data_IF_734285928742
#
_entry.id   IF_734285928742
#
_cell.length_a   1.000
_cell.length_b   1.000
_cell.length_c   1.000
_cell.angle_alpha   90.00
_cell.angle_beta   90.00
_cell.angle_gamma   90.00
#
_symmetry.space_group_name_H-M   'P 1'
#
loop_
_entity.id
_entity.type
_entity.pdbx_description
1 polymer ?
#
# COMPACT_ATOMS: atom_id res chain seq x y z
N UNK A 1 18.52 36.23 -2.62
CA UNK A 1 19.52 37.03 -3.21
C UNK A 1 20.25 37.49 -2.28
N UNK A 2 20.05 39.12 -1.94
CA UNK A 2 20.21 40.17 -1.20
C UNK A 2 21.20 39.02 0.34
N UNK A 3 20.01 38.48 0.73
CA UNK A 3 20.57 37.75 2.32
C UNK A 3 21.75 36.62 2.16
N UNK A 4 21.44 35.31 1.22
CA UNK A 4 22.40 34.66 0.83
C UNK A 4 23.60 34.95 0.44
N UNK A 5 24.04 36.31 -0.65
CA UNK A 5 25.20 36.67 -0.73
C UNK A 5 25.93 37.41 0.84
N UNK A 6 24.86 37.99 1.75
CA UNK A 6 25.77 38.28 2.95
C UNK A 6 26.10 36.94 3.53
N UNK A 7 25.17 35.81 3.47
CA UNK A 7 25.80 34.52 4.61
C UNK A 7 27.04 34.05 4.15
N UNK A 8 27.15 33.65 2.62
CA UNK A 8 28.10 33.41 2.39
C UNK A 8 29.31 34.26 1.78
N UNK A 9 29.05 35.54 1.89
CA UNK A 9 29.88 36.77 2.79
C UNK A 9 30.75 36.72 3.88
N UNK A 10 29.65 36.07 4.99
CA UNK A 10 29.89 36.39 6.47
C UNK A 10 30.51 34.72 6.80
N UNK A 11 30.13 33.79 6.03
CA UNK A 11 30.92 32.81 6.36
C UNK A 11 32.75 32.67 5.39
N UNK A 12 32.81 33.10 4.20
CA UNK A 12 33.97 33.30 3.59
C UNK A 12 34.95 34.38 4.20
N UNK A 13 34.35 35.41 4.86
CA UNK A 13 34.78 36.25 5.44
C UNK A 13 35.32 36.16 6.86
N UNK A 14 34.69 34.95 7.47
CA UNK A 14 35.19 34.83 8.59
C UNK A 14 36.29 33.21 8.72
N UNK A 15 35.81 32.59 7.75
CA UNK A 15 37.14 31.73 7.32
C UNK A 15 38.85 32.55 6.73
N UNK A 16 38.32 33.67 6.17
CA UNK A 16 39.20 34.32 5.77
C UNK A 16 40.37 35.21 7.04
N UNK A 17 39.11 35.67 8.14
CA UNK A 17 39.87 36.23 9.43
C UNK A 17 40.18 34.59 9.91
N UNK A 18 40.33 34.12 10.40
CA UNK A 18 41.30 32.92 11.01
C UNK A 18 42.02 32.34 9.70
N UNK A 19 42.27 32.35 9.02
CA UNK A 19 43.28 32.50 8.09
C UNK A 19 44.47 33.45 8.22
N UNK A 20 43.92 34.47 8.01
CA UNK A 20 44.74 35.95 8.53
C UNK A 20 45.24 35.83 9.73
N UNK A 21 44.43 35.53 10.70
CA UNK A 21 45.21 35.44 12.23
C UNK A 21 46.42 34.42 12.42
N UNK A 22 45.78 33.02 11.71
CA UNK A 22 47.02 31.97 11.75
C UNK A 22 48.48 32.37 10.85
N UNK A 23 47.75 33.48 9.77
CA UNK A 23 49.58 33.72 9.39
C UNK A 23 49.71 34.34 9.77
N UNK A 24 49.44 35.87 10.61
CA UNK A 24 50.45 36.59 10.97
C UNK A 24 50.44 36.39 12.36
N UNK A 25 50.42 35.58 13.21
CA UNK A 25 50.53 35.06 14.33
C UNK A 25 51.66 34.45 14.71
N UNK A 26 51.39 32.97 13.77
CA UNK A 26 51.98 31.99 13.61
C UNK A 26 53.05 31.80 12.67
N UNK A 27 52.51 31.99 11.49
CA UNK A 27 53.64 31.48 9.73
C UNK A 27 54.74 32.30 9.88
N UNK A 28 54.16 33.96 9.62
CA UNK A 28 55.29 34.74 8.99
C UNK A 28 56.11 35.34 10.35
N UNK A 29 56.32 35.37 11.62
CA UNK A 29 56.81 35.08 13.00
C UNK A 29 58.14 34.07 12.99
N UNK A 30 57.20 32.55 12.77
CA UNK A 30 58.16 31.48 12.37
C UNK A 30 59.33 31.43 11.82
N UNK A 31 58.56 31.69 10.06
CA UNK A 31 59.39 31.90 8.97
C UNK A 31 60.59 33.26 8.98
N UNK A 32 60.14 34.62 9.78
CA UNK A 32 61.10 35.67 9.35
C UNK A 32 62.34 35.05 10.89
N UNK A 33 61.89 34.36 11.89
CA UNK A 33 63.03 34.49 12.76
C UNK A 33 63.75 33.60 12.31
N UNK A 34 63.13 32.03 11.77
CA UNK A 34 63.98 31.11 11.20
C UNK A 34 64.82 31.71 10.42
N UNK A 35 64.96 32.30 9.23
CA UNK A 35 65.77 32.87 8.21
C UNK A 35 66.57 33.77 8.97
N UNK A 36 66.41 34.61 10.26
CA UNK A 36 67.09 35.26 10.97
C UNK A 36 68.45 34.38 11.35
N UNK A 37 67.48 33.67 11.92
CA UNK A 37 69.21 32.81 12.72
C UNK A 37 69.98 31.96 12.14
N UNK A 38 69.16 31.67 10.47
CA UNK A 38 69.97 30.76 9.57
C UNK A 38 71.33 31.68 9.02
N UNK A 39 70.69 33.25 8.68
CA UNK A 39 71.71 34.18 8.60
C UNK A 39 72.37 34.59 9.38
N UNK A 40 72.11 34.73 11.14
CA UNK A 40 73.17 34.91 11.96
C UNK A 40 73.84 33.56 12.52
N UNK A 41 73.60 32.35 11.74
CA UNK A 41 74.84 31.00 12.33
C UNK A 41 75.27 31.10 10.40
N UNK A 42 75.16 31.60 9.53
CA UNK A 42 76.19 31.57 8.39
C UNK A 42 77.42 32.76 9.08
N UNK A 43 76.46 33.62 9.63
CA UNK A 43 77.59 34.78 9.62
C UNK A 43 78.64 34.35 10.96
N UNK A 44 78.33 33.85 11.96
CA UNK A 44 79.26 33.37 13.25
C UNK A 44 80.16 32.39 12.55
N UNK A 45 79.61 31.20 11.79
CA UNK A 45 80.43 30.06 11.39
C UNK A 45 81.60 30.61 10.21
N UNK A 46 81.03 31.45 9.15
CA UNK A 46 82.44 32.31 8.91
C UNK A 46 83.25 33.19 9.41
N UNK A 47 82.87 33.69 10.29
CA UNK A 47 84.45 34.40 11.37
C UNK A 47 85.01 33.25 12.20
N UNK A 48 83.99 32.09 12.42
CA UNK A 48 84.81 30.92 13.42
C UNK A 48 86.09 30.49 12.45
N UNK A 49 85.84 29.82 11.52
CA UNK A 49 86.56 29.48 10.02
C UNK A 49 87.57 30.30 9.82
N UNK A 50 87.52 31.71 9.74
CA UNK A 50 88.78 32.79 9.62
C UNK A 50 89.64 32.82 11.29
N UNK A 51 89.02 32.48 12.32
CA UNK A 51 89.49 32.78 13.42
C UNK A 51 90.57 31.37 13.55
N UNK A 52 90.11 30.27 13.29
CA UNK A 52 90.45 28.80 13.08
C UNK A 52 91.77 28.80 12.07
N UNK A 53 91.57 29.84 10.34
CA UNK A 53 93.01 29.38 9.83
C UNK A 53 93.55 30.49 10.23
N UNK A 54 93.73 31.25 11.22
CA UNK A 54 94.90 32.45 11.44
C UNK A 54 94.55 33.60 10.03
N UNK A 55 94.50 33.07 9.36
CA UNK A 55 94.75 34.04 7.66
C UNK A 55 94.22 35.65 7.90
N UNK A 56 94.33 36.50 8.52
CA UNK A 56 93.89 37.40 8.61
C UNK A 56 94.33 38.18 7.51
N UNK A 57 95.46 38.33 6.89
CA UNK A 57 96.00 39.29 5.71
C UNK A 57 95.21 39.03 4.61
N UNK A 58 94.35 37.94 4.27
CA UNK A 58 93.58 37.94 2.56
C UNK A 58 91.87 38.75 3.41
N UNK A 59 91.75 39.17 4.65
CA UNK A 59 90.40 39.66 5.01
C UNK A 59 90.91 41.01 4.72
N UNK A 60 91.59 41.49 5.66
CA UNK A 60 92.09 43.10 5.75
C UNK A 60 92.66 43.53 4.36
N UNK A 61 93.18 42.81 3.29
CA UNK A 61 93.11 43.05 1.84
C UNK A 61 92.01 43.86 1.18
N UNK A 62 90.81 43.11 1.54
CA UNK A 62 89.51 43.13 0.45
C UNK A 62 88.43 43.97 0.85
N UNK A 63 87.94 44.60 -0.37
CA UNK A 63 86.71 45.90 0.32
C UNK A 63 84.79 44.99 0.41
N UNK A 64 85.11 44.13 1.10
CA UNK A 64 83.89 43.50 1.47
C UNK A 64 82.59 44.52 1.89
N UNK A 65 81.64 44.33 2.23
CA UNK A 65 80.15 44.60 2.89
C UNK A 65 80.72 44.32 4.57
N UNK A 66 81.41 43.61 4.63
CA UNK A 66 81.80 43.68 6.03
C UNK A 66 82.91 44.66 6.54
N UNK A 67 82.81 45.09 7.98
CA UNK A 67 84.28 45.85 8.40
C UNK A 67 84.68 44.20 9.66
N UNK A 68 86.05 44.00 9.35
CA UNK A 68 86.70 43.72 10.26
C UNK A 68 87.63 44.04 10.79
N UNK A 69 88.03 44.09 12.29
CA UNK A 69 88.23 44.81 13.40
C UNK A 69 89.14 43.63 13.85
N UNK A 70 90.40 43.91 13.79
CA UNK A 70 91.42 42.92 14.58
C UNK A 70 91.78 43.59 16.29
N UNK A 71 91.30 43.20 17.21
CA UNK A 71 91.47 44.06 18.12
C UNK A 71 91.90 43.40 19.79
N UNK A 72 93.13 43.93 20.08
CA UNK A 72 94.07 43.53 21.30
C UNK A 72 93.34 43.73 22.51
N UNK A 73 93.55 42.59 23.47
CA UNK A 73 92.80 42.74 24.99
C UNK A 73 92.42 44.13 25.42
N UNK A 74 93.62 44.84 25.36
CA UNK A 74 93.51 46.12 25.77
C UNK A 74 92.42 47.25 25.03
N UNK A 75 91.98 46.81 24.05
CA UNK A 75 91.11 47.60 23.48
C UNK A 75 91.38 48.48 22.10
N UNK A 76 92.91 48.67 22.05
CA UNK A 76 93.30 49.14 20.60
C UNK A 76 93.04 48.13 19.43
N UNK A 77 92.62 48.62 18.54
CA UNK A 77 92.45 48.14 17.21
C UNK A 77 94.17 48.05 16.42
N UNK A 78 94.44 46.66 16.46
CA UNK A 78 95.55 46.41 15.52
C UNK A 78 95.56 46.60 14.09
N UNK A 79 94.28 45.86 13.13
CA UNK A 79 93.83 46.12 12.29
C UNK A 79 92.59 46.21 11.82
N UNK A 80 92.21 47.08 10.38
CA UNK A 80 91.07 47.50 10.19
C UNK A 80 90.65 47.64 9.15
N UNK A 81 89.50 46.82 8.10
CA UNK A 81 89.16 47.05 7.10
C UNK A 81 89.51 48.58 5.83
N UNK A 82 89.31 49.20 6.70
CA UNK A 82 89.29 51.08 6.60
C UNK A 82 90.88 51.34 7.61
N UNK A 83 92.02 51.40 6.77
CA UNK A 83 92.98 52.17 7.18
C UNK A 83 93.31 52.73 8.36
N UNK A 84 92.10 53.88 8.29
CA UNK A 84 92.58 54.96 9.37
C UNK A 84 92.01 55.45 10.31
N UNK A 85 91.16 53.70 10.44
CA UNK A 85 91.10 53.66 11.94
C UNK A 85 91.62 52.42 12.75
N UNK A 86 93.07 52.52 12.19
CA UNK A 86 94.45 51.19 12.87
C UNK A 86 94.99 52.05 14.00
N UNK A 87 95.07 51.45 15.23
CA UNK A 87 95.49 52.16 16.42
C UNK A 87 94.16 52.99 16.48
N UNK A 88 93.09 53.16 16.74
CA UNK A 88 92.24 53.93 17.60
C UNK A 88 91.71 53.05 18.91
N UNK A 89 91.50 53.50 19.50
CA UNK A 89 90.69 52.64 20.80
C UNK A 89 89.24 52.78 20.43
N UNK A 90 89.40 51.11 20.26
CA UNK A 90 87.66 50.96 19.94
C UNK A 90 87.09 50.66 21.40
N UNK A 91 87.58 50.69 22.92
CA UNK A 91 86.60 50.63 23.85
C UNK A 91 86.49 51.95 24.37
N UNK A 92 87.07 52.80 23.57
CA UNK A 92 86.13 53.99 23.83
C UNK A 92 85.01 54.37 23.26
N UNK A 93 85.40 54.13 21.30
CA UNK A 93 84.31 54.75 20.40
C UNK A 93 83.12 53.24 20.51
N UNK A 94 83.26 52.40 21.39
CA UNK A 94 82.32 50.88 21.47
C UNK A 94 82.62 50.08 22.38
N UNK A 95 82.08 51.29 23.99
CA UNK A 95 82.32 50.97 25.51
C UNK A 95 82.12 49.49 25.60
N UNK A 96 80.28 49.67 25.53
CA UNK A 96 79.75 48.72 25.94
C UNK A 96 79.59 47.06 25.03
N UNK A 97 79.88 47.40 23.92
CA UNK A 97 79.77 46.49 23.14
C UNK A 97 81.77 45.84 23.32
N UNK A 98 82.49 46.64 23.75
CA UNK A 98 83.90 45.90 24.03
C UNK A 98 83.61 44.89 25.49
N UNK A 99 82.95 45.79 26.75
CA UNK A 99 82.80 45.02 27.60
C UNK A 99 82.23 43.52 27.39
N UNK A 100 80.94 43.32 27.19
CA UNK A 100 80.33 42.28 26.12
C UNK A 100 81.33 41.34 25.56
N UNK A 101 82.15 41.69 24.60
CA UNK A 101 83.17 40.97 24.29
C UNK A 101 83.97 40.06 25.15
N UNK A 102 84.56 40.94 26.21
CA UNK A 102 85.51 40.39 27.11
C UNK A 102 84.95 39.79 28.23
N UNK A 103 83.27 39.75 28.55
CA UNK A 103 82.66 38.96 28.69
C UNK A 103 82.31 37.46 28.73
N UNK A 104 81.79 37.64 27.30
CA UNK A 104 81.48 36.44 26.21
C UNK A 104 82.79 35.71 25.98
N UNK A 105 83.79 36.41 25.58
CA UNK A 105 84.66 35.76 25.00
C UNK A 105 84.63 35.24 22.95
N UNK A 106 83.33 34.49 22.93
CA UNK A 106 82.68 35.02 21.25
C UNK A 106 81.19 34.81 21.20
N UNK A 107 80.41 35.80 20.70
CA UNK A 107 79.12 36.26 20.20
C UNK A 107 78.74 37.16 19.18
N UNK A 108 77.84 37.46 19.76
CA UNK A 108 77.26 38.52 18.65
C UNK A 108 76.48 39.58 19.32
N UNK A 109 76.69 40.84 18.47
CA UNK A 109 76.61 42.35 19.51
C UNK A 109 75.67 42.97 18.03
N UNK A 110 74.20 43.60 18.58
CA UNK A 110 74.02 44.59 17.71
C UNK A 110 74.38 46.07 18.56
N UNK A 111 74.67 46.82 17.34
CA UNK A 111 74.99 47.73 17.51
C UNK A 111 74.64 49.17 16.33
N UNK A 112 74.63 50.31 17.11
CA UNK A 112 74.42 51.16 16.14
C UNK A 112 75.70 52.31 15.78
N UNK A 113 76.00 52.60 14.40
CA UNK A 113 77.15 53.33 13.75
C UNK A 113 76.70 54.14 12.77
N UNK A 114 76.94 55.21 12.82
CA UNK A 114 76.34 56.38 11.83
C UNK A 114 74.91 56.65 11.84
N UNK A 115 73.64 56.09 12.60
CA UNK A 115 72.72 55.96 12.51
C UNK A 115 72.26 54.84 11.80
N UNK A 116 72.97 53.74 11.10
CA UNK A 116 72.54 52.98 10.88
C UNK A 116 73.34 51.27 11.41
N UNK A 117 72.16 50.89 11.66
CA UNK A 117 71.69 49.24 12.84
C UNK A 117 73.20 48.40 12.01
N UNK A 118 73.68 47.74 12.95
CA UNK A 118 75.01 46.75 12.44
C UNK A 118 74.94 45.87 13.61
N UNK A 119 75.28 44.57 13.08
CA UNK A 119 75.28 43.59 13.74
C UNK A 119 76.71 43.17 13.09
N UNK A 120 77.22 42.61 14.79
CA UNK A 120 78.84 42.01 14.42
C UNK A 120 78.99 40.73 15.28
N UNK A 121 79.72 40.17 14.58
CA UNK A 121 80.25 38.71 14.82
C UNK A 121 81.60 39.14 15.82
N UNK A 122 81.55 38.74 17.07
CA UNK A 122 83.06 38.56 17.31
C UNK A 122 83.90 36.91 18.25
N UNK A 123 84.97 36.78 17.90
CA UNK A 123 85.59 35.85 18.63
C UNK A 123 86.78 35.83 19.22
N UNK A 124 87.41 35.55 20.11
CA UNK A 124 88.77 35.61 21.05
C UNK A 124 89.66 34.48 20.26
N UNK A 125 91.08 34.63 19.41
CA UNK A 125 91.39 33.67 18.85
C UNK A 125 93.03 33.41 19.83
N UNK A 126 92.66 33.65 21.26
CA UNK A 126 93.75 33.19 22.37
C UNK A 126 94.71 34.54 22.64
N UNK A 127 94.87 35.31 21.71
CA UNK A 127 95.73 36.60 21.62
C UNK A 127 94.50 37.78 21.44
N UNK A 128 94.10 37.90 20.14
CA UNK A 128 93.45 38.80 19.46
C UNK A 128 91.82 38.70 19.78
N UNK A 129 91.08 39.93 19.74
CA UNK A 129 89.30 39.33 19.16
C UNK A 129 89.48 39.73 18.04
N UNK A 130 89.14 39.13 16.95
CA UNK A 130 87.96 39.65 15.50
C UNK A 130 87.07 40.30 15.62
N UNK A 131 86.59 41.18 14.92
CA UNK A 131 85.22 41.08 15.03
C UNK A 131 85.00 41.23 13.74
N UNK A 132 84.02 40.79 13.15
CA UNK A 132 83.25 40.82 11.68
C UNK A 132 82.11 41.77 12.24
N UNK A 133 81.77 43.05 11.14
CA UNK A 133 80.54 43.88 11.40
C UNK A 133 79.84 44.26 9.69
N UNK A 134 78.39 43.81 9.95
CA UNK A 134 77.54 43.66 8.74
C UNK A 134 76.63 44.85 9.12
N UNK A 135 76.18 45.54 8.05
CA UNK A 135 74.79 46.37 8.60
C UNK A 135 73.57 45.22 8.29
N UNK A 136 72.26 45.16 9.57
CA UNK A 136 71.57 44.74 9.61
C UNK A 136 70.45 44.17 8.02
N UNK A 137 70.39 45.54 7.59
CA UNK A 137 69.45 45.22 5.92
C UNK A 137 70.25 44.23 5.17
N UNK A 138 71.90 44.58 5.30
CA UNK A 138 72.52 43.58 4.34
C UNK A 138 72.41 41.97 4.71
N UNK A 139 72.57 42.08 6.05
CA UNK A 139 72.66 40.30 6.66
C UNK A 139 71.04 39.61 6.65
N UNK A 140 70.04 40.48 6.67
CA UNK A 140 68.76 40.05 6.94
C UNK A 140 68.58 40.20 5.59
N UNK A 141 68.66 40.94 4.54
CA UNK A 141 67.89 40.93 2.89
C UNK A 141 67.19 39.53 2.20
N UNK A 142 67.98 38.11 2.76
CA UNK A 142 67.17 37.24 2.19
C UNK A 142 65.24 37.35 3.00
N UNK A 143 65.50 37.93 4.37
CA UNK A 143 64.52 38.25 4.98
C UNK A 143 63.08 38.88 4.51
N UNK A 144 63.76 40.24 3.80
CA UNK A 144 63.19 41.66 3.74
C UNK A 144 62.49 41.20 2.27
N UNK A 145 62.81 40.53 1.02
CA UNK A 145 62.68 39.86 0.01
C UNK A 145 61.87 38.64 0.27
N UNK A 146 61.68 38.04 1.49
CA UNK A 146 60.35 37.09 1.52
C UNK A 146 59.33 37.46 1.58
N UNK A 147 59.59 38.20 3.07
CA UNK A 147 58.61 39.65 3.19
C UNK A 147 58.14 40.27 1.96
N UNK A 148 58.36 40.90 1.34
CA UNK A 148 57.59 41.39 -0.35
C UNK A 148 57.40 40.81 -1.04
N UNK A 149 57.63 39.37 -1.28
CA UNK A 149 57.26 38.30 -2.08
C UNK A 149 56.04 38.06 -0.86
N UNK A 150 56.00 37.91 0.31
CA UNK A 150 54.75 37.00 1.07
C UNK A 150 53.37 38.22 0.83
N UNK A 151 53.74 39.58 1.11
CA UNK A 151 52.91 40.38 1.25
C UNK A 151 52.39 41.08 0.16
N UNK A 152 53.46 41.08 -1.16
CA UNK A 152 52.72 41.34 -2.52
C UNK A 152 52.30 40.38 -3.48
N UNK A 153 52.61 39.15 -3.41
CA UNK A 153 52.08 38.09 -4.60
C UNK A 153 50.96 36.65 -3.68
N UNK A 154 51.91 36.39 -2.34
CA UNK A 154 50.95 35.00 -1.69
C UNK A 154 50.17 35.73 -0.63
N UNK A 155 49.61 36.46 0.01
CA UNK A 155 48.86 37.44 0.58
C UNK A 155 47.38 37.71 0.03
N UNK A 156 47.47 38.53 -1.42
CA UNK A 156 46.52 38.46 -2.48
C UNK A 156 45.76 37.89 -3.19
N UNK A 157 46.65 36.36 -3.33
CA UNK A 157 46.58 35.87 -4.09
C UNK A 157 45.38 34.58 -3.50
N UNK A 158 45.74 34.67 -1.72
CA UNK A 158 44.94 33.83 -1.17
C UNK A 158 43.89 34.25 -0.53
N UNK A 159 43.59 35.77 -0.66
CA UNK A 159 42.64 36.41 -0.26
C UNK A 159 41.52 36.24 -1.51
N UNK A 160 41.98 36.47 -2.42
CA UNK A 160 41.15 36.01 -4.40
C UNK A 160 41.01 35.01 -4.28
N UNK A 161 41.40 33.87 -4.05
CA UNK A 161 40.96 32.66 -3.67
C UNK A 161 39.99 32.20 -3.07
N UNK A 162 40.23 32.59 -1.72
CA UNK A 162 38.83 32.65 -0.87
C UNK A 162 37.70 33.36 -1.48
N UNK A 163 37.60 34.22 -1.97
CA UNK A 163 36.43 35.11 -1.90
C UNK A 163 35.81 34.15 -3.05
N UNK A 164 36.66 33.45 -4.17
CA UNK A 164 36.00 33.01 -5.37
C UNK A 164 35.21 32.05 -5.30
N UNK A 165 36.29 30.73 -4.05
CA UNK A 165 36.02 29.93 -3.33
C UNK A 165 34.67 29.93 -2.45
N UNK A 166 34.61 30.74 -1.83
CA UNK A 166 33.56 31.08 -0.60
C UNK A 166 32.23 31.17 -1.99
N UNK A 167 32.21 32.05 -2.85
CA UNK A 167 31.51 32.57 -3.90
C UNK A 167 30.89 31.44 -4.81
N UNK A 168 31.75 30.55 -5.40
CA UNK A 168 31.73 29.07 -6.14
C UNK A 168 30.55 28.72 -4.96
N UNK A 169 31.42 27.59 -3.73
CA UNK A 169 30.85 27.25 -2.84
C UNK A 169 29.28 27.66 -2.53
N UNK A 170 29.02 29.09 -2.17
CA UNK A 170 27.52 29.44 -2.08
C UNK A 170 26.58 29.02 -2.88
N UNK A 171 27.46 29.29 -4.26
CA UNK A 171 26.08 29.02 -5.77
C UNK A 171 26.36 27.51 -5.54
N UNK A 172 26.91 26.24 -4.86
CA UNK A 172 26.92 25.15 -4.96
C UNK A 172 25.70 24.98 -4.38
N UNK A 173 25.87 25.42 -2.83
CA UNK A 173 24.76 24.94 -1.91
C UNK A 173 23.45 25.40 -2.34
N UNK A 174 23.57 26.51 -2.58
CA UNK A 174 22.28 27.17 -2.99
C UNK A 174 21.28 26.28 -4.23
N UNK A 175 22.14 25.74 -5.44
CA UNK A 175 21.91 24.81 -6.74
C UNK A 175 21.03 23.53 -6.06
N UNK A 176 22.39 23.27 -4.93
CA UNK A 176 21.56 21.46 -4.85
C UNK A 176 20.31 21.70 -3.22
N UNK A 177 20.38 22.63 -2.16
CA UNK A 177 19.15 22.91 -1.99
C UNK A 177 18.28 23.03 -1.95
N UNK A 178 18.36 24.12 -3.20
CA UNK A 178 17.24 24.45 -4.31
C UNK A 178 15.96 23.36 -4.86
N UNK A 179 17.09 22.49 -5.09
CA UNK A 179 16.46 21.34 -6.33
C UNK A 179 16.05 20.00 -4.98
N UNK A 180 16.63 20.45 -3.74
CA UNK A 180 15.81 19.33 -3.18
C UNK A 180 14.58 19.72 -2.26
N UNK A 181 14.41 20.88 -2.11
CA UNK A 181 13.40 21.76 -1.90
C UNK A 181 12.38 21.41 -2.50
N UNK A 182 12.23 21.76 -4.24
CA UNK A 182 11.05 21.31 -5.33
C UNK A 182 10.72 19.91 -5.51
N UNK A 183 11.83 19.03 -4.96
CA UNK A 183 11.36 17.31 -5.11
C UNK A 183 10.65 17.28 -3.69
N UNK A 184 10.74 17.56 -2.81
CA UNK A 184 10.03 17.63 -1.51
C UNK A 184 8.31 18.63 -1.92
N UNK A 185 8.48 19.40 -2.44
CA UNK A 185 6.96 20.08 -2.70
C UNK A 185 6.29 19.46 -3.58
N UNK A 186 7.19 19.00 -4.76
CA UNK A 186 6.52 17.91 -5.75
C UNK A 186 5.76 17.49 -4.90
N UNK A 187 6.90 16.39 -4.14
CA UNK A 187 5.76 15.04 -3.29
C UNK A 187 4.86 15.28 -2.65
N UNK A 188 4.53 16.72 -1.58
CA UNK A 188 3.17 17.03 -1.08
C UNK A 188 2.47 17.10 -2.21
N UNK A 189 2.32 17.75 -3.46
CA UNK A 189 1.47 17.72 -4.06
C UNK A 189 0.76 16.59 -4.30
N UNK A 190 1.76 15.54 -4.95
CA UNK A 190 1.60 14.27 -5.25
C UNK A 190 0.84 13.31 -3.93
N UNK A 191 1.26 13.69 -2.96
CA UNK A 191 0.68 13.48 -1.77
C UNK A 191 -1.14 13.83 -1.54
N UNK A 192 -1.27 15.10 -1.60
CA UNK A 192 -2.66 15.73 -1.88
C UNK A 192 -3.37 15.56 -2.91
N UNK A 193 -2.66 15.17 -4.06
CA UNK A 193 -3.33 14.29 -4.85
C UNK A 193 -4.39 12.84 -4.95
N UNK A 194 -3.09 12.54 -4.46
CA UNK A 194 -3.53 10.48 -3.94
C UNK A 194 -4.61 10.85 -2.87
N UNK A 195 -4.07 11.63 -1.35
CA UNK A 195 -5.31 12.32 -0.30
C UNK A 195 -6.73 12.37 -1.44
N UNK A 196 -6.63 12.98 -1.97
CA UNK A 196 -8.06 13.64 -2.97
C UNK A 196 -8.72 12.34 -3.85
N UNK A 197 -7.97 11.53 -4.51
CA UNK A 197 -8.47 10.46 -5.10
C UNK A 197 -8.88 9.27 -4.03
N UNK A 198 -7.86 9.14 -3.17
CA UNK A 198 -8.48 8.37 -2.02
C UNK A 198 -9.98 8.87 -1.84
N UNK A 199 -10.05 10.21 -1.21
CA UNK A 199 -11.30 10.76 -0.77
C UNK A 199 -12.32 10.44 -1.60
N UNK A 200 -11.90 10.87 -2.92
CA UNK A 200 -13.35 10.50 -3.87
C UNK A 200 -13.92 9.25 -3.64
N UNK A 201 -12.83 8.14 -3.82
CA UNK A 201 -12.91 6.18 -3.91
C UNK A 201 -13.47 5.90 -2.91
N UNK A 202 -13.66 6.70 -1.69
CA UNK A 202 -13.97 5.94 -0.28
C UNK A 202 -15.96 6.27 -0.20
N UNK A 203 -15.66 8.32 -0.86
CA UNK A 203 -17.26 8.80 -1.18
C UNK A 203 -18.57 7.79 -2.10
N UNK A 204 -16.96 6.94 -3.32
CA UNK A 204 -17.69 6.15 -4.64
C UNK A 204 -18.42 4.33 -3.44
N UNK A 205 -17.64 3.90 -2.54
CA UNK A 205 -17.45 2.63 -2.02
C UNK A 205 -18.78 3.27 -0.72
N UNK A 206 -18.85 4.44 0.04
CA UNK A 206 -19.50 5.07 0.74
C UNK A 206 -21.27 4.92 0.21
N UNK A 207 -21.36 5.12 -0.94
CA UNK A 207 -22.54 5.20 -1.88
C UNK A 207 -22.76 3.62 -2.39
N UNK A 208 -21.93 2.96 -2.63
CA UNK A 208 -22.10 1.75 -3.28
C UNK A 208 -22.45 0.59 -2.12
N UNK A 209 -21.90 1.19 -0.51
CA UNK A 209 -22.62 0.67 0.36
C UNK A 209 -23.91 0.84 0.79
N UNK A 210 -24.58 1.92 0.45
CA UNK A 210 -25.92 2.42 0.59
C UNK A 210 -26.91 2.03 -0.29
N UNK A 211 -26.20 1.95 -1.41
CA UNK A 211 -26.98 1.27 -2.21
C UNK A 211 -27.07 -0.63 -2.16
N UNK A 212 -25.97 -1.02 -1.65
CA UNK A 212 -25.86 -2.38 -0.83
C UNK A 212 -26.96 -2.56 -0.04
N UNK A 213 -27.02 -1.82 0.96
CA UNK A 213 -28.08 -1.54 2.32
C UNK A 213 -29.36 -1.70 1.99
N UNK A 214 -29.56 -1.04 0.93
CA UNK A 214 -31.04 -0.44 0.36
C UNK A 214 -31.65 -1.66 -0.68
N UNK A 215 -30.50 -2.56 -1.38
CA UNK A 215 -30.87 -3.71 -2.10
C UNK A 215 -31.25 -5.01 -1.06
N UNK A 216 -30.66 -4.82 0.14
CA UNK A 216 -30.56 -5.88 1.22
C UNK A 216 -31.93 -5.78 2.28
N UNK A 217 -32.67 -4.60 2.25
CA UNK A 217 -33.32 -4.53 2.82
C UNK A 217 -34.64 -5.06 1.67
N UNK A 218 -33.96 -4.69 0.74
CA UNK A 218 -35.30 -5.35 -0.81
C UNK A 218 -35.44 -6.73 -0.70
N UNK A 219 -34.27 -7.58 -0.21
CA UNK A 219 -33.88 -8.46 -0.42
C UNK A 219 -34.66 -9.53 1.27
N UNK A 220 -34.77 -8.79 1.81
CA UNK A 220 -34.84 -9.20 3.35
C UNK A 220 -36.95 -8.83 3.26
N UNK A 221 -37.07 -7.97 2.86
CA UNK A 221 -38.79 -8.15 2.41
C UNK A 221 -38.98 -9.26 1.29
N UNK A 222 -38.55 -9.33 0.04
CA UNK A 222 -38.62 -10.36 -0.65
C UNK A 222 -38.31 -11.70 0.27
N UNK A 223 -37.89 -12.16 0.80
CA UNK A 223 -37.64 -13.32 1.64
C UNK A 223 -38.79 -13.39 2.13
N UNK A 224 -39.01 -12.47 2.79
CA UNK A 224 -40.51 -12.73 3.99
C UNK A 224 -41.73 -13.21 2.72
N UNK A 225 -42.07 -12.24 1.82
CA UNK A 225 -43.09 -12.34 0.90
C UNK A 225 -42.88 -13.90 0.26
N UNK A 226 -41.51 -14.28 -0.12
CA UNK A 226 -41.22 -15.66 -0.50
C UNK A 226 -41.78 -16.72 1.04
N UNK A 227 -41.10 -16.76 2.00
CA UNK A 227 -41.83 -17.66 2.82
C UNK A 227 -43.12 -17.38 2.96
N UNK A 228 -43.98 -16.33 3.70
CA UNK A 228 -45.07 -16.58 3.27
C UNK A 228 -46.20 -17.45 2.12
N UNK A 229 -45.67 -16.87 1.02
CA UNK A 229 -45.99 -17.72 -0.51
C UNK A 229 -45.90 -19.29 0.12
N UNK A 230 -44.15 -19.79 0.30
CA UNK A 230 -43.85 -21.26 0.36
C UNK A 230 -45.32 -21.91 1.30
N UNK A 231 -46.01 -21.25 2.56
CA UNK A 231 -46.17 -21.71 3.50
C UNK A 231 -47.68 -21.68 3.47
N UNK A 232 -48.11 -20.91 2.54
CA UNK A 232 -49.57 -20.80 1.73
C UNK A 232 -49.44 -22.16 0.55
N UNK A 233 -48.51 -22.12 -0.49
CA UNK A 233 -48.49 -23.41 -0.99
C UNK A 233 -48.58 -25.05 -0.45
N UNK A 234 -47.48 -24.85 0.63
CA UNK A 234 -47.87 -26.20 1.54
C UNK A 234 -49.07 -26.29 2.24
N UNK A 235 -49.79 -25.33 2.91
CA UNK A 235 -50.80 -25.74 2.88
C UNK A 235 -52.02 -26.00 1.43
N UNK A 236 -51.97 -25.61 0.59
CA UNK A 236 -52.84 -26.10 -0.73
C UNK A 236 -52.49 -27.44 -1.05
N UNK A 237 -50.89 -27.52 -0.68
CA UNK A 237 -50.65 -28.99 -1.50
C UNK A 237 -50.89 -29.86 -0.48
N UNK A 238 -51.24 -29.82 0.75
CA UNK A 238 -51.89 -30.72 1.41
C UNK A 238 -53.21 -30.83 1.47
N UNK A 239 -53.79 -29.86 1.27
CA UNK A 239 -55.39 -30.31 0.96
C UNK A 239 -55.42 -31.07 -0.50
N UNK A 240 -54.81 -30.62 -1.47
CA UNK A 240 -54.93 -31.81 -2.69
C UNK A 240 -54.44 -32.65 -2.47
N UNK A 241 -53.56 -33.46 -1.69
CA UNK A 241 -53.07 -34.31 -1.33
C UNK A 241 -54.24 -35.10 -0.24
N UNK A 242 -54.92 -34.96 0.51
CA UNK A 242 -55.95 -35.27 0.88
C UNK A 242 -57.14 -35.45 -0.24
N UNK A 243 -57.52 -34.54 -1.24
CA UNK A 243 -58.93 -34.68 -2.12
C UNK A 243 -58.30 -36.13 -3.03
N UNK A 244 -57.06 -35.84 -2.92
CA UNK A 244 -56.18 -37.27 -3.66
C UNK A 244 -56.93 -38.54 -3.48
N UNK A 245 -56.37 -38.63 -1.58
CA UNK A 245 -57.00 -40.07 -0.97
C UNK A 245 -57.88 -40.19 -1.11
N UNK A 246 -58.78 -39.14 -0.85
CA UNK A 246 -60.81 -39.16 -1.22
C UNK A 246 -60.86 -39.50 -2.80
N UNK A 247 -60.55 -39.29 -3.72
CA UNK A 247 -60.98 -39.34 -5.06
C UNK A 247 -60.65 -41.10 -5.22
N UNK A 248 -59.43 -41.45 -4.40
CA UNK A 248 -58.59 -42.79 -4.32
C UNK A 248 -59.68 -43.69 -3.85
N UNK A 249 -60.10 -43.34 -2.52
CA UNK A 249 -61.51 -44.14 -1.98
C UNK A 249 -63.08 -44.54 -2.88
N UNK A 250 -63.10 -43.05 -3.53
CA UNK A 250 -64.29 -42.80 -3.93
C UNK A 250 -64.44 -43.85 -5.66
N UNK A 251 -63.55 -43.86 -6.06
CA UNK A 251 -63.11 -45.00 -7.14
C UNK A 251 -63.45 -46.34 -6.45
N UNK A 252 -62.65 -46.75 -5.59
CA UNK A 252 -62.52 -48.23 -4.85
C UNK A 252 -64.40 -48.14 -4.22
N UNK A 253 -64.96 -47.40 -4.29
CA UNK A 253 -66.19 -47.32 -3.71
C UNK A 253 -67.14 -48.39 -4.94
N UNK A 254 -66.63 -47.11 -6.14
CA UNK A 254 -67.53 -47.31 -7.17
C UNK A 254 -67.06 -48.68 -8.28
N UNK A 255 -65.74 -49.22 -7.98
CA UNK A 255 -65.94 -50.49 -8.29
C UNK A 255 -66.31 -51.45 -7.60
N UNK A 256 -66.38 -52.02 -6.66
CA UNK A 256 -67.22 -52.04 -5.47
C UNK A 256 -68.51 -52.24 -5.79
N UNK A 257 -69.52 -51.34 -6.02
CA UNK A 257 -70.77 -50.95 -6.59
C UNK A 257 -71.15 -51.80 -7.80
N UNK A 258 -70.08 -51.42 -8.85
CA UNK A 258 -70.18 -51.72 -10.01
C UNK A 258 -69.83 -53.55 -10.17
N UNK A 259 -69.22 -54.31 -9.72
CA UNK A 259 -69.00 -55.91 -9.22
C UNK A 259 -70.64 -56.47 -8.18
N UNK A 260 -70.96 -55.61 -7.70
CA UNK A 260 -72.07 -55.75 -7.43
C UNK A 260 -73.62 -55.94 -8.26
N UNK A 261 -73.39 -54.81 -8.92
CA UNK A 261 -74.39 -54.58 -10.04
C UNK A 261 -74.12 -55.88 -10.70
N UNK A 262 -72.71 -56.01 -10.96
CA UNK A 262 -72.52 -57.32 -12.09
C UNK A 262 -72.75 -58.79 -11.77
N UNK A 263 -72.92 -59.09 -10.15
CA UNK A 263 -73.60 -60.01 -9.57
C UNK A 263 -75.11 -59.93 -9.59
N UNK A 264 -75.89 -58.81 -9.56
CA UNK A 264 -77.15 -58.71 -9.76
C UNK A 264 -77.75 -59.11 -11.50
N UNK A 265 -76.81 -58.54 -12.03
CA UNK A 265 -76.96 -58.78 -13.70
C UNK A 265 -77.21 -60.07 -13.61
N UNK A 266 -76.53 -60.92 -13.45
CA UNK A 266 -76.64 -62.42 -13.56
C UNK A 266 -77.43 -63.31 -12.95
N UNK A 267 -77.73 -62.68 -11.69
CA UNK A 267 -78.70 -62.94 -10.50
C UNK A 267 -79.97 -63.15 -11.76
N UNK A 268 -80.48 -61.68 -12.09
CA UNK A 268 -81.78 -61.53 -12.95
C UNK A 268 -81.71 -62.14 -14.84
N UNK A 269 -80.16 -62.57 -15.05
CA UNK A 269 -80.11 -63.09 -16.06
C UNK A 269 -80.57 -64.54 -16.17
N UNK A 270 -80.18 -64.79 -15.42
CA UNK A 270 -80.83 -66.56 -15.21
C UNK A 270 -82.36 -66.54 -14.64
N UNK A 271 -82.65 -66.18 -13.81
CA UNK A 271 -84.63 -65.58 -13.30
C UNK A 271 -85.34 -65.32 -14.72
N UNK A 272 -84.50 -64.28 -15.38
CA UNK A 272 -85.30 -63.94 -17.05
C UNK A 272 -84.89 -65.42 -17.71
N UNK A 273 -84.04 -66.10 -17.80
CA UNK A 273 -84.19 -67.48 -18.58
C UNK A 273 -85.24 -68.59 -18.06
N UNK A 274 -85.63 -68.44 -16.61
CA UNK A 274 -86.45 -69.12 -15.82
C UNK A 274 -87.70 -68.86 -15.98
N UNK A 275 -88.08 -67.55 -16.27
CA UNK A 275 -89.28 -66.92 -16.85
C UNK A 275 -89.61 -67.28 -18.44
N UNK A 276 -88.43 -67.84 -19.12
CA UNK A 276 -89.09 -67.98 -20.81
C UNK A 276 -89.35 -69.75 -20.24
N UNK A 277 -88.58 -70.20 -19.58
CA UNK A 277 -88.58 -71.60 -19.12
C UNK A 277 -90.06 -72.13 -18.75
N UNK A 278 -90.90 -71.40 -17.92
CA UNK A 278 -91.87 -71.39 -17.13
C UNK A 278 -93.20 -70.93 -18.49
N UNK A 279 -92.98 -69.91 -19.50
CA UNK A 279 -93.56 -69.55 -20.46
C UNK A 279 -93.93 -70.15 -21.11
N UNK A 280 -92.17 -71.60 -21.61
CA UNK A 280 -92.48 -72.42 -22.59
C UNK A 280 -93.93 -73.74 -22.05
N UNK A 281 -93.60 -73.80 -20.79
CA UNK A 281 -94.55 -74.74 -20.10
C UNK A 281 -95.87 -74.47 -20.21
N UNK A 282 -96.39 -73.12 -19.59
CA UNK A 282 -97.24 -72.57 -20.05
C UNK A 282 -98.00 -72.98 -21.43
N UNK A 283 -97.46 -72.55 -22.08
CA UNK A 283 -97.76 -73.03 -23.59
C UNK A 283 -98.20 -74.02 -23.57
N UNK A 284 -97.38 -75.30 -23.90
CA UNK A 284 -97.79 -76.77 -23.58
C UNK A 284 -98.80 -77.23 -22.90
N UNK A 285 -98.63 -76.99 -21.71
CA UNK A 285 -99.70 -77.32 -20.85
C UNK A 285 -101.42 -76.16 -21.30
N UNK A 286 -101.04 -75.14 -21.69
CA UNK A 286 -102.20 -74.25 -22.34
C UNK A 286 -103.35 -75.19 -23.57
N UNK A 287 -101.81 -76.08 -24.63
CA UNK A 287 -101.93 -76.27 -25.46
C UNK A 287 -102.68 -77.62 -25.71
N UNK A 288 -102.32 -78.50 -24.56
CA UNK A 288 -102.82 -79.94 -23.89
C UNK A 288 -104.33 -79.48 -22.92
N UNK A 289 -104.49 -78.54 -22.64
CA UNK A 289 -105.66 -78.61 -22.36
C UNK A 289 -106.95 -78.20 -23.07
N UNK A 290 -106.13 -77.28 -23.99
CA UNK A 290 -107.11 -77.14 -25.11
C UNK A 290 -107.38 -78.35 -25.87
N UNK A 291 -106.31 -79.35 -26.34
CA UNK A 291 -106.56 -80.26 -27.13
C UNK A 291 -107.85 -81.35 -25.85
N UNK A 292 -107.66 -81.62 -25.03
CA UNK A 292 -108.37 -82.62 -24.26
C UNK A 292 -110.03 -81.63 -24.03
N UNK A 293 -110.21 -80.55 -23.64
CA UNK A 293 -111.62 -79.81 -23.63
C UNK A 293 -112.17 -80.27 -25.05
N UNK A 294 -111.31 -79.95 -26.06
CA UNK A 294 -111.78 -80.22 -27.37
C UNK A 294 -112.40 -81.82 -27.25
N UNK A 295 -112.35 -82.75 -26.69
CA UNK A 295 -112.50 -84.20 -26.71
C UNK A 295 -113.70 -84.09 -25.75
N UNK A 296 -114.01 -83.40 -24.93
CA UNK A 296 -115.42 -83.53 -24.23
C UNK A 296 -116.45 -82.96 -24.30
N UNK A 297 -117.44 -82.99 -23.90
CA UNK A 297 -119.03 -82.67 -24.31
C UNK A 297 -119.42 -81.36 -23.66
N UNK A 298 -118.29 -80.50 -22.80
CA UNK A 298 -118.85 -79.48 -21.86
C UNK A 298 -117.96 -78.72 -22.39
N UNK A 299 -118.51 -77.27 -22.83
CA UNK A 299 -118.49 -75.77 -23.26
C UNK A 299 -117.14 -75.53 -23.79
N UNK A 300 -117.26 -75.87 -24.79
CA UNK A 300 -115.86 -76.43 -25.81
C UNK A 300 -115.59 -74.75 -26.18
N UNK A 301 -116.06 -73.90 -26.34
CA UNK A 301 -116.20 -71.86 -27.11
C UNK A 301 -115.28 -71.78 -25.72
N UNK A 302 -115.95 -71.74 -24.78
CA UNK A 302 -115.16 -70.89 -23.32
C UNK A 302 -114.18 -71.50 -23.15
N UNK A 303 -113.81 -72.97 -23.04
CA UNK A 303 -112.45 -73.48 -22.64
C UNK A 303 -111.51 -73.19 -23.59
N UNK A 304 -111.64 -73.35 -24.82
CA UNK A 304 -110.85 -72.95 -26.03
C UNK A 304 -110.08 -71.59 -26.18
N UNK A 305 -111.17 -70.90 -26.01
CA UNK A 305 -111.00 -69.64 -25.82
C UNK A 305 -109.79 -69.17 -24.46
N UNK A 306 -110.04 -69.61 -23.69
CA UNK A 306 -109.29 -69.58 -22.06
C UNK A 306 -107.86 -69.93 -22.47
N UNK A 307 -107.77 -71.12 -22.92
CA UNK A 307 -106.55 -71.99 -23.67
C UNK A 307 -105.19 -71.00 -24.51
N UNK A 308 -106.65 -70.16 -25.55
CA UNK A 308 -106.08 -69.25 -26.53
C UNK A 308 -105.23 -67.76 -25.69
N UNK A 309 -106.25 -67.47 -24.63
CA UNK A 309 -106.13 -66.74 -23.67
C UNK A 309 -104.31 -66.63 -22.81
N UNK A 310 -104.22 -67.83 -22.56
CA UNK A 310 -103.33 -67.91 -21.93
C UNK A 310 -102.14 -68.66 -22.63
N UNK A 311 -101.90 -69.09 -24.15
CA UNK A 311 -101.12 -69.14 -24.82
C UNK A 311 -100.61 -67.65 -25.11
N UNK A 312 -101.57 -66.67 -25.48
CA UNK A 312 -101.41 -65.42 -26.27
C UNK A 312 -100.65 -64.24 -24.92
N UNK A 313 -100.50 -65.09 -23.62
CA UNK A 313 -99.81 -64.21 -22.32
C UNK A 313 -98.65 -64.97 -22.22
N UNK A 314 -98.50 -66.53 -22.58
CA UNK A 314 -97.36 -66.67 -22.55
C UNK A 314 -96.18 -66.05 -23.25
N UNK A 315 -96.58 -66.13 -24.36
CA UNK A 315 -96.01 -65.88 -26.00
C UNK A 315 -95.75 -63.97 -25.19
N UNK A 316 -96.80 -63.45 -25.20
CA UNK A 316 -96.25 -61.88 -24.48
C UNK A 316 -95.38 -61.72 -23.14
N UNK A 317 -94.96 -62.62 -22.35
CA UNK A 317 -94.15 -62.98 -21.36
C UNK A 317 -93.26 -63.75 -21.92
N UNK A 318 -93.11 -64.25 -22.83
CA UNK A 318 -91.49 -64.56 -23.96
C UNK A 318 -91.17 -63.48 -24.17
N UNK A 319 -92.29 -62.68 -24.67
CA UNK A 319 -90.88 -61.64 -25.84
C UNK A 319 -90.97 -60.43 -24.76
N UNK A 320 -91.51 -60.09 -23.38
CA UNK A 320 -91.12 -59.31 -22.29
C UNK A 320 -89.65 -60.10 -21.81
N UNK A 321 -89.91 -61.51 -21.47
CA UNK A 321 -88.26 -62.10 -21.31
C UNK A 321 -87.10 -61.76 -22.29
N UNK A 322 -87.15 -62.05 -23.41
CA UNK A 322 -86.49 -61.64 -24.30
C UNK A 322 -85.73 -60.52 -24.11
N UNK A 323 -86.60 -59.40 -23.95
CA UNK A 323 -86.38 -57.93 -23.88
C UNK A 323 -85.90 -57.83 -22.34
N UNK A 324 -85.94 -58.07 -21.83
CA UNK A 324 -85.53 -57.94 -20.02
C UNK A 324 -84.09 -58.31 -20.80
N UNK A 325 -83.63 -59.70 -21.00
CA UNK A 325 -82.09 -60.12 -21.27
C UNK A 325 -81.48 -59.50 -21.98
N UNK A 326 -82.12 -58.47 -23.23
CA UNK A 326 -81.69 -57.67 -24.10
C UNK A 326 -81.04 -56.80 -23.04
N UNK A 327 -82.01 -55.98 -22.48
CA UNK A 327 -81.42 -55.16 -21.52
C UNK A 327 -80.46 -55.25 -20.41
N UNK A 328 -80.23 -56.62 -19.93
CA UNK A 328 -79.26 -57.07 -19.06
C UNK A 328 -77.88 -57.28 -19.65
N UNK A 329 -78.04 -57.55 -20.98
CA UNK A 329 -76.84 -57.46 -21.91
C UNK A 329 -76.29 -56.38 -22.10
N UNK A 330 -77.06 -55.13 -22.21
CA UNK A 330 -76.53 -53.98 -22.10
C UNK A 330 -76.33 -53.20 -20.76
N UNK A 331 -76.77 -53.76 -20.23
CA UNK A 331 -76.28 -53.41 -18.59
C UNK A 331 -74.56 -54.08 -17.97
N UNK A 332 -74.43 -55.44 -18.81
CA UNK A 332 -73.70 -55.70 -18.14
C UNK A 332 -71.94 -54.98 -18.96
N UNK A 333 -72.46 -54.44 -20.43
CA UNK A 333 -71.55 -53.76 -21.30
C UNK A 333 -71.14 -52.80 -20.43
N UNK A 334 -72.45 -51.91 -19.62
CA UNK A 334 -72.09 -50.38 -19.06
C UNK A 334 -71.29 -50.88 -17.92
N UNK A 335 -71.54 -51.80 -17.25
CA UNK A 335 -70.95 -52.28 -16.00
C UNK A 335 -69.19 -52.47 -16.75
N UNK A 336 -68.90 -53.21 -17.34
CA UNK A 336 -67.90 -53.89 -17.84
C UNK A 336 -66.64 -52.37 -18.68
N UNK A 337 -67.70 -51.47 -18.85
CA UNK A 337 -66.82 -50.36 -19.14
C UNK A 337 -66.67 -49.07 -18.08
N UNK A 338 -67.34 -49.50 -17.19
CA UNK A 338 -67.55 -48.05 -16.06
C UNK A 338 -66.23 -48.71 -14.74
N UNK A 339 -66.20 -49.91 -15.16
CA UNK A 339 -65.14 -50.87 -14.42
C UNK A 339 -63.52 -50.13 -14.90
N UNK A 340 -63.46 -50.81 -16.22
CA UNK A 340 -62.28 -50.26 -17.33
C UNK A 340 -61.91 -48.46 -17.20
N UNK A 341 -62.89 -47.89 -16.75
CA UNK A 341 -62.94 -46.09 -16.45
C UNK A 341 -62.94 -45.77 -15.35
N UNK A 342 -62.70 -46.97 -14.72
CA UNK A 342 -62.52 -46.48 -13.09
C UNK A 342 -61.42 -47.32 -12.82
N UNK A 343 -60.49 -48.04 -13.19
CA UNK A 343 -59.03 -49.11 -13.46
C UNK A 343 -58.24 -47.40 -13.88
N UNK A 344 -58.99 -47.28 -14.95
CA UNK A 344 -57.57 -45.95 -15.68
C UNK A 344 -57.87 -44.66 -14.95
N UNK A 345 -59.09 -44.24 -13.94
CA UNK A 345 -58.78 -42.80 -13.61
C UNK A 345 -57.99 -43.50 -12.22
N UNK A 346 -57.68 -44.67 -11.88
CA UNK A 346 -57.23 -44.87 -10.74
C UNK A 346 -55.84 -45.04 -10.76
N UNK A 347 -55.25 -45.34 -12.19
CA UNK A 347 -54.37 -44.27 -12.54
C UNK A 347 -53.16 -43.50 -12.55
N UNK A 348 -54.43 -42.47 -13.28
CA UNK A 348 -54.17 -41.55 -13.39
C UNK A 348 -53.86 -40.85 -12.19
N UNK A 349 -55.28 -41.29 -10.88
CA UNK A 349 -54.78 -40.57 -9.57
C UNK A 349 -53.39 -40.98 -9.20
N UNK A 350 -52.94 -42.17 -9.04
CA UNK A 350 -51.06 -42.33 -8.76
C UNK A 350 -50.24 -41.71 -9.35
N UNK A 351 -50.55 -41.40 -10.42
CA UNK A 351 -49.93 -39.96 -11.35
C UNK A 351 -49.78 -38.81 -11.11
N UNK A 352 -50.71 -38.41 -10.42
CA UNK A 352 -51.27 -36.94 -9.95
C UNK A 352 -50.75 -37.31 -8.50
N UNK A 353 -50.73 -38.42 -7.67
CA UNK A 353 -50.15 -38.36 -6.25
C UNK A 353 -48.65 -38.19 -6.21
N UNK A 354 -48.15 -38.85 -7.33
CA UNK A 354 -46.71 -39.16 -7.58
C UNK A 354 -46.03 -37.61 -8.13
N UNK A 355 -46.43 -37.11 -8.72
CA UNK A 355 -46.36 -35.29 -9.11
C UNK A 355 -46.17 -34.76 -7.92
N UNK A 356 -47.56 -34.84 -7.35
CA UNK A 356 -47.62 -33.47 -5.81
C UNK A 356 -46.53 -34.08 -4.80
N UNK A 357 -46.43 -35.32 -4.49
CA UNK A 357 -44.90 -35.53 -3.91
C UNK A 357 -44.07 -35.16 -4.51
N UNK A 358 -43.31 -35.11 -5.79
CA UNK A 358 -42.39 -34.63 -6.45
C UNK A 358 -42.85 -32.36 -6.32
N UNK A 359 -43.79 -32.34 -6.17
CA UNK A 359 -43.70 -30.57 -5.67
C UNK A 359 -43.51 -30.83 -4.47
N UNK A 360 -43.99 -31.21 -3.52
CA UNK A 360 -44.14 -31.65 -1.92
C UNK A 360 -42.30 -31.04 -1.74
N UNK A 361 -41.65 -32.36 -2.31
CA UNK A 361 -39.53 -32.31 -2.65
C UNK A 361 -39.25 -30.27 -2.69
N UNK A 362 -39.77 -30.41 -3.75
CA UNK A 362 -39.78 -28.85 -4.29
C UNK A 362 -39.58 -28.02 -3.34
N UNK A 363 -40.76 -27.72 -2.94
CA UNK A 363 -41.30 -26.82 -1.56
C UNK A 363 -40.37 -27.09 -0.51
N UNK A 364 -40.07 -28.17 0.28
CA UNK A 364 -39.15 -28.68 0.91
C UNK A 364 -38.18 -27.53 0.82
N UNK A 365 -37.31 -27.75 -0.83
CA UNK A 365 -35.98 -27.65 -0.61
C UNK A 365 -36.22 -26.04 -0.60
N UNK A 366 -37.18 -25.19 -1.23
CA UNK A 366 -37.57 -23.97 -1.43
C UNK A 366 -37.27 -23.57 0.12
N UNK A 367 -37.66 -24.24 1.07
CA UNK A 367 -37.88 -23.68 2.28
C UNK A 367 -36.31 -23.67 2.90
N UNK A 368 -35.69 -24.46 2.36
CA UNK A 368 -33.91 -24.83 2.98
C UNK A 368 -33.35 -23.43 2.22
N UNK A 369 -33.48 -23.10 0.61
CA UNK A 369 -33.25 -22.08 0.20
C UNK A 369 -33.52 -20.83 0.48
N UNK A 370 -34.83 -20.45 1.67
CA UNK A 370 -34.97 -19.24 2.50
C UNK A 370 -33.97 -19.28 3.62
N UNK A 371 -34.01 -20.07 3.87
CA UNK A 371 -32.95 -20.30 5.54
C UNK A 371 -31.57 -19.62 5.15
N UNK A 372 -31.29 -20.04 3.44
CA UNK A 372 -29.85 -19.85 3.17
C UNK A 372 -29.53 -18.62 2.94
N UNK A 373 -30.70 -18.06 2.16
CA UNK A 373 -31.12 -16.45 1.40
C UNK A 373 -31.21 -15.40 3.03
N UNK A 374 -31.84 -15.77 4.13
CA UNK A 374 -32.19 -15.32 5.35
C UNK A 374 -30.34 -14.92 5.52
N UNK A 375 -29.53 -16.08 6.01
CA UNK A 375 -28.30 -15.88 6.40
C UNK A 375 -27.39 -15.72 5.56
N UNK A 376 -27.76 -15.40 4.48
CA UNK A 376 -26.57 -14.48 3.50
C UNK A 376 -27.09 -13.00 3.42
N UNK A 377 -28.45 -12.37 3.75
CA UNK A 377 -28.59 -11.40 3.90
C UNK A 377 -28.56 -10.48 5.48
N UNK A 378 -28.27 -11.71 6.70
CA UNK A 378 -27.55 -11.33 7.92
C UNK A 378 -26.43 -10.94 7.72
N UNK A 379 -25.33 -11.79 7.13
CA UNK A 379 -24.25 -11.71 6.81
C UNK A 379 -23.64 -10.52 6.38
N UNK A 380 -24.74 -10.40 5.09
CA UNK A 380 -24.45 -9.26 4.37
C UNK A 380 -24.49 -7.52 5.24
N UNK A 381 -25.63 -7.59 5.69
CA UNK A 381 -25.44 -6.69 6.56
C UNK A 381 -24.06 -6.58 8.13
N UNK A 382 -24.09 -7.66 8.62
CA UNK A 382 -22.85 -7.72 9.40
C UNK A 382 -21.29 -6.83 8.58
N UNK A 383 -21.86 -7.48 7.67
CA UNK A 383 -20.17 -7.11 6.51
C UNK A 383 -20.25 -5.21 6.26
N UNK A 384 -21.64 -5.02 5.70
CA UNK A 384 -21.76 -3.20 5.88
C UNK A 384 -21.68 -2.53 7.23
N UNK A 385 -21.74 -3.11 8.15
CA UNK A 385 -21.43 -2.35 9.35
C UNK A 385 -20.12 -2.46 9.45
N UNK A 386 -19.52 -3.35 9.59
CA UNK A 386 -18.05 -3.23 9.23
C UNK A 386 -17.09 -2.29 8.55
N UNK A 387 -17.89 -2.59 7.19
CA UNK A 387 -17.24 -1.65 6.11
C UNK A 387 -17.81 -0.10 6.32
N UNK A 388 -18.75 0.10 7.20
CA UNK A 388 -18.73 1.64 7.58
C UNK A 388 -17.87 1.93 8.47
N UNK A 389 -17.74 0.99 9.43
CA UNK A 389 -16.88 1.19 10.58
C UNK A 389 -15.39 1.95 10.21
N UNK A 390 -15.06 0.95 8.55
CA UNK A 390 -13.82 1.10 7.85
C UNK A 390 -13.79 1.98 7.10
N UNK A 391 -15.27 2.65 6.68
CA UNK A 391 -14.74 3.75 5.97
C UNK A 391 -14.25 4.99 6.68
N UNK A 392 -15.49 5.03 7.88
CA UNK A 392 -15.08 6.62 9.14
C UNK A 392 -13.34 6.56 9.48
N UNK A 393 -13.11 5.43 9.70
CA UNK A 393 -11.50 5.23 10.50
C UNK A 393 -10.20 5.84 8.63
N UNK A 394 -10.83 5.64 7.57
CA UNK A 394 -10.09 5.74 6.06
C UNK A 394 -10.34 7.28 6.47
N UNK A 395 -11.71 8.04 6.55
CA UNK A 395 -12.02 9.44 6.59
C UNK A 395 -11.29 9.88 7.51
N UNK A 396 -11.27 9.62 8.76
CA UNK A 396 -10.55 10.55 9.90
C UNK A 396 -9.13 10.01 9.35
N UNK A 397 -8.50 9.17 8.92
CA UNK A 397 -7.20 9.27 7.97
C UNK A 397 -6.54 9.97 7.17
N UNK A 398 -7.28 9.99 5.96
CA UNK A 398 -7.49 11.12 5.46
C UNK A 398 -7.40 12.67 5.80
N UNK A 399 -8.55 12.88 6.65
CA UNK A 399 -8.54 14.00 7.25
C UNK A 399 -7.16 14.61 8.42
N UNK A 400 -6.56 13.63 9.09
CA UNK A 400 -5.44 13.92 9.52
C UNK A 400 -3.85 13.89 8.59
N UNK A 401 -3.57 12.69 7.29
CA UNK A 401 -3.12 13.60 6.40
C UNK A 401 -3.17 14.28 5.97
N UNK A 402 -3.84 15.00 5.57
CA UNK A 402 -4.31 16.38 4.43
C UNK A 402 -4.01 17.34 5.80
N UNK A 403 -4.19 17.64 6.86
CA UNK A 403 -3.88 18.47 7.94
C UNK A 403 -2.47 18.27 8.18
N UNK A 404 -1.69 16.85 7.97
CA UNK A 404 -0.24 16.67 7.74
C UNK A 404 0.19 17.69 6.99
N UNK A 405 0.18 17.45 5.94
CA UNK A 405 0.62 17.78 4.48
C UNK A 405 0.60 19.38 4.31
N UNK A 406 -0.58 19.65 4.88
CA UNK A 406 -0.44 21.18 5.01
C UNK A 406 0.58 22.27 6.18
N UNK A 407 0.29 21.54 7.33
CA UNK A 407 1.63 21.49 8.32
C UNK A 407 3.04 21.51 7.99
N UNK A 408 3.33 20.49 7.16
CA UNK A 408 4.11 20.41 6.68
C UNK A 408 5.03 21.28 5.35
N UNK A 409 4.04 21.64 4.65
CA UNK A 409 3.93 22.52 3.38
C UNK A 409 4.40 23.74 4.03
N UNK A 410 3.36 24.24 5.25
CA UNK A 410 3.88 25.76 5.58
C UNK A 410 4.95 25.78 6.26
N UNK A 411 5.52 24.56 7.26
CA UNK A 411 6.69 24.72 7.72
C UNK A 411 8.26 24.81 6.70
N UNK A 412 7.58 24.18 5.70
CA UNK A 412 8.41 23.97 4.71
C UNK A 412 8.99 25.29 3.59
N UNK A 413 7.56 25.92 3.37
CA UNK A 413 7.20 27.20 2.91
C UNK A 413 8.30 28.49 3.76
N UNK A 414 8.35 27.82 4.80
CA UNK A 414 9.15 28.92 6.58
C UNK A 414 10.20 28.91 6.09
N UNK A 415 11.04 27.24 6.31
CA UNK A 415 12.49 27.08 6.03
C UNK A 415 13.05 27.46 4.78
N UNK A 416 12.23 27.39 3.60
CA UNK A 416 12.61 28.28 1.95
C UNK A 416 12.77 29.56 2.25
N UNK A 417 11.96 30.18 3.02
CA UNK A 417 11.47 31.69 2.77
C UNK A 417 12.76 32.51 3.65
N UNK A 418 13.51 31.40 4.73
CA UNK A 418 14.27 31.94 5.78
C UNK A 418 15.80 31.67 4.95
N UNK A 419 15.62 30.74 4.11
CA UNK A 419 16.89 30.10 3.71
C UNK A 419 17.00 31.35 1.73
N UNK A 420 16.06 32.37 1.54
CA UNK A 420 16.34 33.21 0.29
C UNK A 420 16.50 34.51 0.32
#
# INVERSE_FOLDING_TARGET
>A
MKKYLKFTLYLSVSILAVIWILAFTLVIPYFTDSVKNVALSQFKNNLKILIQTKNYDTIFSQNYFEYYYLISPKGITLNHSDKTKIGADFSEIFPDFFKYMKEKKEGTYEYTYKDTKRIAAFAYDGENYLVISVKETDLFAPVYSFKKLLYFLILPLITAFTIIFGYLFGIFINRQTSKDFSHVLSLLSSISEDVFNTSSSTNEIKSMAENTENAMNELDKSIEDFAAFVEENTAELESSLNKIMEFTQIIKDIIDSSSKLSTLADVLSNLTEKITDISDTITVLAINASIETSKENIDREGLSRIAEMIMELSNNTRELAKNSRKSLLDIEDIITSTILLSEKASKEIYSVNDSLNAVKTVNNSTLDNIDKLTKISRTTHDAMEELYAGLEQVEEAINSINKKVQEFEEQFKYLKGEIR
#
